data_IF_611256477781
#
_entry.id   IF_611256477781
#
_cell.length_a   1.000
_cell.length_b   1.000
_cell.length_c   1.000
_cell.angle_alpha   90.00
_cell.angle_beta   90.00
_cell.angle_gamma   90.00
#
_symmetry.space_group_name_H-M   'P 1'
#
loop_
_entity.id
_entity.type
_entity.pdbx_description
1 polymer ?
#
# COMPACT_ATOMS: atom_id res chain seq x y z
N UNK A 1 19.96 -12.59 -2.73
CA UNK A 1 18.94 -12.82 -2.00
C UNK A 1 17.70 -12.11 -2.66
N UNK A 2 16.62 -12.91 -2.26
CA UNK A 2 14.83 -12.22 -2.22
C UNK A 2 14.96 -10.79 -1.00
N UNK A 3 14.66 -9.74 -1.60
CA UNK A 3 13.89 -8.69 -0.58
C UNK A 3 12.68 -9.09 -0.40
N UNK A 4 12.46 -8.59 1.23
CA UNK A 4 11.19 -9.29 1.83
C UNK A 4 9.51 -9.04 0.80
N UNK A 5 10.11 -7.42 -0.01
CA UNK A 5 8.84 -7.16 -0.53
C UNK A 5 8.05 -8.09 -1.61
N UNK A 6 9.42 -8.91 -1.99
CA UNK A 6 9.28 -9.78 -3.70
C UNK A 6 8.27 -11.17 -3.12
N UNK A 7 9.23 -11.25 -1.63
CA UNK A 7 8.00 -12.67 -1.44
C UNK A 7 6.96 -12.42 -1.06
N UNK A 8 6.66 -11.32 -0.10
CA UNK A 8 5.22 -10.17 0.11
C UNK A 8 4.53 -10.16 -0.95
N UNK A 9 4.48 -10.36 -2.17
CA UNK A 9 3.95 -9.87 -3.78
C UNK A 9 4.15 -11.58 -4.25
N UNK A 10 4.62 -12.35 -4.13
CA UNK A 10 4.68 -13.80 -4.93
C UNK A 10 3.29 -14.57 -3.54
N UNK A 11 3.49 -14.15 -2.47
CA UNK A 11 2.94 -14.66 -1.54
C UNK A 11 1.01 -14.19 -2.03
N UNK A 12 1.31 -12.57 -2.17
CA UNK A 12 -0.13 -11.85 -2.31
C UNK A 12 -0.44 -12.63 -4.04
N UNK A 13 0.08 -12.99 -4.89
CA UNK A 13 -0.43 -13.36 -6.36
C UNK A 13 -1.20 -14.98 -5.60
N UNK A 14 -0.60 -15.25 -4.56
CA UNK A 14 -1.54 -16.62 -4.31
C UNK A 14 -2.42 -16.46 -3.26
N UNK A 15 -2.30 -14.96 -2.30
CA UNK A 15 -3.74 -15.02 -1.78
C UNK A 15 -4.93 -14.65 -2.58
N UNK A 16 -4.99 -13.61 -4.02
CA UNK A 16 -5.77 -13.73 -4.94
C UNK A 16 -6.46 -14.74 -5.27
N UNK A 17 -5.77 -15.83 -4.98
CA UNK A 17 -6.48 -17.56 -5.68
C UNK A 17 -7.40 -17.90 -4.38
N UNK A 18 -7.22 -17.67 -3.41
CA UNK A 18 -8.13 -17.62 -2.29
C UNK A 18 -8.62 -16.66 -2.10
N UNK A 19 -9.89 -16.69 -2.10
CA UNK A 19 -10.86 -15.45 -1.97
C UNK A 19 -11.51 -15.60 -0.05
N UNK A 20 -11.16 -16.65 0.19
CA UNK A 20 -11.43 -16.80 1.95
C UNK A 20 -10.44 -16.42 2.77
N UNK A 21 -9.13 -17.22 2.46
CA UNK A 21 -8.19 -16.81 3.33
C UNK A 21 -7.43 -14.86 2.59
N UNK A 22 -7.89 -13.96 2.01
CA UNK A 22 -7.63 -12.69 1.29
C UNK A 22 -8.95 -12.05 1.99
N UNK A 23 -10.21 -12.67 2.43
CA UNK A 23 -11.27 -11.87 3.04
C UNK A 23 -10.99 -12.10 4.31
N UNK A 24 -10.28 -12.55 4.95
CA UNK A 24 -10.04 -13.26 6.63
C UNK A 24 -9.08 -12.35 6.96
N UNK A 25 -7.76 -12.09 6.05
CA UNK A 25 -6.60 -10.76 6.13
C UNK A 25 -7.47 -9.56 6.32
N UNK A 26 -8.35 -9.41 4.94
CA UNK A 26 -9.15 -7.83 4.78
C UNK A 26 -10.10 -7.73 6.21
N UNK A 27 -10.75 -8.03 6.86
CA UNK A 27 -11.54 -8.09 7.58
C UNK A 27 -11.05 -7.72 9.15
N UNK A 28 -9.65 -8.29 9.29
CA UNK A 28 -9.04 -7.92 10.48
C UNK A 28 -8.64 -6.67 11.26
N UNK A 29 -9.21 -6.10 11.65
CA UNK A 29 -8.93 -4.92 12.21
C UNK A 29 -7.86 -4.03 13.05
N UNK A 30 -6.86 -5.24 13.56
CA UNK A 30 -5.95 -5.11 13.96
C UNK A 30 -4.21 -6.13 13.27
N UNK A 31 -3.53 -5.62 13.80
CA UNK A 31 -2.28 -6.68 13.44
C UNK A 31 -2.13 -7.53 13.76
N UNK A 32 -2.52 -7.91 15.37
CA UNK A 32 -2.79 -9.32 16.21
C UNK A 32 -3.87 -9.76 15.54
N UNK A 33 -4.82 -9.81 15.15
CA UNK A 33 -5.70 -10.52 15.04
C UNK A 33 -4.94 -11.14 13.39
N UNK A 34 -4.61 -9.94 12.49
CA UNK A 34 -3.79 -10.76 11.07
C UNK A 34 -3.14 -12.24 11.44
N UNK A 35 -2.32 -12.55 12.51
CA UNK A 35 -1.51 -13.43 13.42
C UNK A 35 -2.06 -14.95 13.42
N UNK A 36 -3.51 -14.60 13.64
CA UNK A 36 -4.28 -15.64 13.55
C UNK A 36 -4.99 -16.62 12.78
N UNK A 37 -4.43 -15.89 11.18
CA UNK A 37 -4.98 -15.96 10.06
C UNK A 37 -3.92 -17.15 9.46
N UNK A 38 -4.45 -18.27 8.81
CA UNK A 38 -3.30 -19.50 8.64
C UNK A 38 -2.36 -19.05 7.42
N UNK A 39 -2.74 -18.16 6.49
CA UNK A 39 -2.33 -17.66 5.05
C UNK A 39 -1.36 -16.40 5.46
N UNK A 40 -1.29 -15.88 6.88
CA UNK A 40 -0.26 -15.42 7.14
C UNK A 40 0.73 -15.95 7.71
N UNK A 41 0.12 -17.06 8.20
CA UNK A 41 1.44 -18.12 8.93
C UNK A 41 2.19 -18.94 7.85
N UNK A 42 1.44 -18.76 6.69
CA UNK A 42 2.48 -19.63 5.77
C UNK A 42 3.09 -18.19 5.19
N UNK A 43 2.85 -16.52 5.23
CA UNK A 43 4.05 -15.72 4.75
C UNK A 43 5.12 -15.34 5.96
N UNK A 44 4.88 -15.70 7.27
CA UNK A 44 5.87 -15.75 7.75
C UNK A 44 6.61 -16.62 7.75
N UNK A 45 6.52 -17.90 7.47
CA UNK A 45 7.22 -19.20 7.11
C UNK A 45 8.09 -18.84 5.86
N UNK A 46 7.58 -18.32 5.04
CA UNK A 46 8.26 -17.84 3.52
C UNK A 46 8.99 -17.03 3.89
N UNK A 47 9.16 -15.85 4.82
CA UNK A 47 10.09 -15.01 5.12
C UNK A 47 11.03 -15.71 6.11
N UNK A 48 10.98 -16.42 6.99
CA UNK A 48 12.02 -16.58 8.20
C UNK A 48 12.87 -18.21 7.16
N UNK A 49 12.15 -18.26 6.15
CA UNK A 49 12.59 -20.08 5.48
C UNK A 49 13.90 -19.31 4.01
N UNK A 50 13.67 -17.86 4.36
CA UNK A 50 14.52 -16.90 2.93
C UNK A 50 15.21 -16.08 3.77
N UNK A 51 15.76 -16.56 5.37
CA UNK A 51 16.64 -16.63 6.23
C UNK A 51 16.46 -14.75 6.39
N UNK A 52 15.28 -14.42 6.21
CA UNK A 52 15.00 -12.86 6.66
C UNK A 52 14.11 -12.36 7.86
N UNK A 53 14.67 -11.71 8.73
CA UNK A 53 14.01 -11.69 10.39
C UNK A 53 13.74 -10.08 9.96
N UNK A 54 12.04 -10.34 10.62
CA UNK A 54 11.48 -8.93 10.01
C UNK A 54 10.39 -9.21 11.24
N UNK A 55 10.20 -8.55 12.15
CA UNK A 55 9.22 -8.59 13.37
C UNK A 55 7.48 -8.46 12.79
N UNK A 56 6.94 -9.65 13.33
CA UNK A 56 5.81 -10.17 13.13
C UNK A 56 4.58 -9.17 12.63
N UNK A 57 5.08 -7.84 13.46
CA UNK A 57 3.77 -6.50 13.42
C UNK A 57 3.96 -5.88 12.02
N UNK A 58 5.11 -5.60 12.02
CA UNK A 58 5.57 -4.89 9.94
C UNK A 58 4.93 -5.94 9.25
N UNK A 59 5.25 -7.16 9.46
CA UNK A 59 4.80 -8.30 8.23
C UNK A 59 3.51 -8.63 8.29
N UNK A 60 2.56 -8.15 9.38
CA UNK A 60 1.18 -8.27 9.56
C UNK A 60 0.55 -6.80 8.80
N UNK A 61 1.09 -5.79 8.87
CA UNK A 61 0.75 -4.37 8.44
C UNK A 61 0.81 -4.41 6.89
N UNK A 62 2.06 -4.86 6.56
CA UNK A 62 2.49 -5.40 5.23
C UNK A 62 0.89 -6.18 4.85
N UNK A 63 0.53 -7.42 4.98
CA UNK A 63 -0.19 -8.62 4.79
C UNK A 63 -1.33 -7.69 4.93
N UNK A 64 -2.17 -6.61 5.73
CA UNK A 64 -3.58 -5.95 5.73
C UNK A 64 -3.16 -4.92 4.91
N UNK A 65 -2.06 -4.09 4.13
CA UNK A 65 -2.07 -3.31 3.25
C UNK A 65 -2.09 -4.25 1.54
N UNK A 66 -1.44 -5.18 1.84
CA UNK A 66 -1.47 -5.60 0.22
C UNK A 66 -3.08 -6.44 0.17
N UNK A 67 -3.72 -6.91 0.95
CA UNK A 67 -4.65 -7.80 1.04
C UNK A 67 -5.93 -7.17 0.24
N UNK A 68 -5.51 -5.17 -0.26
CA UNK A 68 -6.70 -4.54 -0.63
C UNK A 68 -6.29 -4.81 -2.10
N UNK A 69 -5.23 -4.92 -2.55
CA UNK A 69 -4.44 -5.04 -3.82
C UNK A 69 -5.32 -5.92 -4.89
N UNK A 70 -5.81 -5.27 -5.74
CA UNK A 70 -6.88 -5.93 -6.87
C UNK A 70 -5.90 -6.84 -8.10
N UNK A 71 -6.27 -7.80 -8.96
CA UNK A 71 -5.93 -8.32 -10.07
C UNK A 71 -5.98 -7.27 -10.96
N UNK A 72 -4.57 -6.71 -11.61
CA UNK A 72 -4.77 -6.27 -13.15
C UNK A 72 -5.47 -6.97 -14.04
N UNK A 73 -6.09 -6.97 -15.08
CA UNK A 73 -6.38 -7.42 -15.96
C UNK A 73 -5.45 -7.80 -17.37
N UNK A 74 -4.58 -6.48 -17.18
CA UNK A 74 -3.82 -5.94 -18.58
C UNK A 74 -2.53 -6.84 -18.27
N UNK A 75 -1.48 -7.45 -17.35
CA UNK A 75 -0.33 -7.30 -16.64
C UNK A 75 -0.03 -8.70 -17.74
N UNK A 76 -0.11 -8.48 -19.23
CA UNK A 76 0.87 -9.63 -19.75
C UNK A 76 2.21 -9.97 -19.15
N UNK A 77 2.06 -11.72 -19.18
CA UNK A 77 2.79 -12.72 -18.58
C UNK A 77 4.54 -12.05 -18.23
N UNK A 78 4.99 -10.95 -18.56
CA UNK A 78 6.64 -10.65 -18.39
C UNK A 78 6.84 -10.50 -17.58
N UNK A 79 6.66 -10.80 -16.23
CA UNK A 79 7.48 -10.66 -15.27
C UNK A 79 8.78 -9.60 -14.43
N UNK A 80 8.23 -7.93 -15.30
CA UNK A 80 9.61 -7.12 -14.74
C UNK A 80 9.77 -7.42 -13.13
N UNK A 81 10.99 -7.88 -13.16
CA UNK A 81 11.26 -7.41 -11.61
C UNK A 81 11.19 -6.60 -11.19
N UNK A 82 10.97 -5.44 -11.32
CA UNK A 82 10.88 -3.62 -10.57
C UNK A 82 9.43 -3.42 -11.07
N UNK A 83 9.22 -3.33 -9.66
CA UNK A 83 7.42 -2.67 -9.77
C UNK A 83 7.36 -1.62 -10.47
N UNK A 84 6.38 -1.41 -11.49
CA UNK A 84 6.20 -0.05 -12.32
C UNK A 84 6.06 1.16 -11.42
N UNK A 85 7.00 2.33 -11.59
CA UNK A 85 6.81 3.72 -11.43
C UNK A 85 4.89 3.90 -10.69
N UNK A 86 4.22 3.79 -11.78
CA UNK A 86 3.04 4.18 -12.11
C UNK A 86 1.91 3.69 -10.76
N UNK A 87 2.71 2.39 -10.07
CA UNK A 87 1.26 1.96 -9.46
C UNK A 87 1.86 2.40 -8.17
N UNK A 88 3.04 3.55 -7.56
CA UNK A 88 3.35 3.70 -6.62
C UNK A 88 2.09 4.24 -5.71
N UNK A 89 1.52 4.53 -4.69
CA UNK A 89 0.69 4.64 -4.02
C UNK A 89 0.26 5.87 -3.88
N UNK A 90 1.12 7.10 -3.98
CA UNK A 90 1.14 8.29 -4.29
C UNK A 90 0.65 8.79 -5.78
N UNK A 91 0.93 8.06 -6.67
CA UNK A 91 0.75 8.19 -7.85
C UNK A 91 -1.06 8.21 -8.60
N UNK A 92 -1.06 6.52 -7.85
CA UNK A 92 -2.29 5.94 -8.18
C UNK A 92 -3.39 6.79 -7.70
N UNK A 93 -3.18 7.13 -5.99
CA UNK A 93 -3.97 7.91 -5.18
C UNK A 93 -4.47 9.57 -6.09
N UNK A 94 -3.33 10.18 -6.86
CA UNK A 94 -3.58 11.30 -7.46
C UNK A 94 -3.98 11.09 -8.89
N UNK A 95 -4.02 9.99 -9.40
CA UNK A 95 -4.25 9.93 -11.07
C UNK A 95 -5.70 9.99 -10.91
N UNK A 96 -6.57 10.77 -12.27
CA UNK A 96 -7.88 10.59 -12.33
C UNK A 96 -8.28 9.24 -13.00
N UNK A 97 -9.09 8.79 -12.94
CA UNK A 97 -9.54 7.69 -13.86
C UNK A 97 -10.35 8.62 -15.19
N UNK A 98 -10.33 7.43 -16.19
CA UNK A 98 -10.42 7.68 -17.59
C UNK A 98 -11.69 8.54 -17.76
N UNK A 99 -12.28 9.82 -17.70
CA UNK A 99 -13.52 10.53 -17.68
C UNK A 99 -13.67 11.44 -16.91
N UNK A 100 -12.63 10.95 -15.84
CA UNK A 100 -12.79 11.88 -14.17
C UNK A 100 -11.85 13.35 -14.64
N UNK A 101 -12.41 14.06 -13.89
CA UNK A 101 -11.30 15.15 -13.47
C UNK A 101 -10.83 15.94 -12.11
N UNK A 102 -10.84 14.72 -11.28
CA UNK A 102 -10.64 14.72 -9.83
C UNK A 102 -9.84 13.29 -9.53
N UNK A 103 -8.97 13.95 -8.77
CA UNK A 103 -8.25 12.62 -7.92
C UNK A 103 -9.24 11.65 -7.13
N UNK A 104 -8.78 10.50 -7.37
CA UNK A 104 -9.88 9.44 -6.50
C UNK A 104 -9.74 9.81 -4.87
N UNK A 105 -8.20 10.18 -4.53
CA UNK A 105 -8.39 10.49 -2.96
C UNK A 105 -7.71 11.73 -3.02
N UNK A 106 -8.62 12.76 -2.51
CA UNK A 106 -8.67 14.01 -2.67
C UNK A 106 -7.26 14.71 -1.63
N UNK A 107 -6.39 15.25 -1.82
CA UNK A 107 -5.73 16.12 -1.24
C UNK A 107 -5.64 16.32 0.11
N UNK A 108 -7.08 16.03 1.02
CA UNK A 108 -6.94 16.59 2.14
C UNK A 108 -6.86 15.27 2.54
N UNK A 109 -7.50 13.91 1.99
CA UNK A 109 -7.04 12.78 2.81
C UNK A 109 -5.60 12.06 2.65
N UNK A 110 -5.08 12.23 1.61
CA UNK A 110 -3.82 12.38 1.31
C UNK A 110 -3.13 13.36 2.31
N UNK A 111 -3.39 14.36 2.78
CA UNK A 111 -2.90 15.31 3.95
C UNK A 111 -3.06 14.64 5.38
N UNK A 112 -4.01 13.57 5.84
CA UNK A 112 -4.49 13.00 7.02
C UNK A 112 -3.71 11.87 6.65
N UNK A 113 -3.41 10.99 5.81
CA UNK A 113 -2.82 10.09 5.64
C UNK A 113 -1.41 10.24 5.80
N UNK A 114 -0.28 11.35 6.04
CA UNK A 114 0.88 11.57 5.64
C UNK A 114 0.94 11.81 6.95
N UNK A 115 0.29 13.33 7.43
CA UNK A 115 0.55 13.90 9.22
C UNK A 115 0.07 12.37 9.97
N UNK A 116 -0.16 11.32 9.89
CA UNK A 116 -0.50 10.55 11.27
C UNK A 116 1.38 9.93 11.30
N UNK A 117 1.79 9.87 12.36
CA UNK A 117 2.84 9.15 12.46
C UNK A 117 2.44 7.41 13.24
N UNK A 118 1.09 7.44 13.69
CA UNK A 118 1.02 5.83 14.56
C UNK A 118 0.58 4.70 12.91
N UNK A 119 1.82 3.54 13.49
CA UNK A 119 1.55 2.77 12.11
C UNK A 119 0.25 2.05 11.81
N UNK A 120 -0.36 1.82 12.64
CA UNK A 120 -1.46 1.17 12.65
C UNK A 120 -2.59 1.97 12.14
N UNK A 121 -3.05 3.05 12.46
CA UNK A 121 -3.63 4.36 12.18
C UNK A 121 -3.38 4.89 10.60
N UNK A 122 -2.15 4.57 10.50
CA UNK A 122 -1.53 4.89 8.86
C UNK A 122 -1.66 3.67 8.26
N UNK A 123 -1.62 2.06 8.16
CA UNK A 123 -2.05 1.27 7.60
C UNK A 123 -3.87 1.43 7.17
N UNK A 124 -4.79 1.60 8.14
CA UNK A 124 -6.18 1.80 8.13
C UNK A 124 -6.85 3.03 7.46
N UNK A 125 -5.90 4.27 7.12
CA UNK A 125 -6.20 4.87 6.58
C UNK A 125 -5.79 4.72 5.07
N UNK A 126 -4.48 3.96 4.82
CA UNK A 126 -3.95 3.47 3.70
C UNK A 126 -4.72 2.60 2.98
N UNK A 127 -5.53 1.74 4.22
CA UNK A 127 -6.52 0.76 3.03
C UNK A 127 -7.55 1.78 2.75
N UNK A 128 -8.31 2.44 3.50
CA UNK A 128 -8.95 2.93 3.41
C UNK A 128 -8.84 4.15 1.89
N UNK A 129 -7.74 4.68 1.74
CA UNK A 129 -7.37 5.06 0.24
C UNK A 129 -7.53 4.12 -1.06
N UNK A 130 -6.59 2.88 -0.80
CA UNK A 130 -6.91 2.09 -1.30
C UNK A 130 -8.56 1.49 -1.78
N UNK A 131 -9.53 1.64 -1.16
CA UNK A 131 -10.49 1.79 -1.27
C UNK A 131 -11.32 2.39 -2.70
N UNK A 132 -10.89 3.59 -2.34
CA UNK A 132 -11.06 4.59 -3.12
C UNK A 132 -10.50 4.18 -4.43
N UNK A 133 -9.23 3.65 -4.62
CA UNK A 133 -8.83 3.08 -6.34
C UNK A 133 -9.31 2.10 -6.45
N UNK A 134 -10.01 1.80 -5.74
CA UNK A 134 -10.70 0.07 -6.63
C UNK A 134 -9.60 -0.80 -6.10
N UNK A 135 -8.03 -1.14 -5.22
CA UNK A 135 -7.59 -1.68 -4.89
C UNK A 135 -5.86 -1.75 -5.51
N UNK A 136 -6.25 -0.63 -7.21
CA UNK A 136 -5.17 -0.06 -7.44
C UNK A 136 -3.72 -0.06 -7.09
N UNK A 137 -2.85 -0.72 -7.32
CA UNK A 137 -1.38 -0.83 -6.93
C UNK A 137 -0.67 -1.67 -6.97
N UNK A 138 0.77 -1.74 -6.35
CA UNK A 138 1.60 -2.49 -6.51
C UNK A 138 2.22 -3.08 -5.10
N UNK A 139 2.32 -4.25 -4.90
CA UNK A 139 2.22 -4.72 -3.13
C UNK A 139 3.90 -5.05 -3.06
N UNK A 140 4.54 -4.78 -3.76
CA UNK A 140 6.26 -4.43 -3.34
C UNK A 140 6.12 -3.03 -3.06
N UNK A 141 5.50 -2.04 -3.63
CA UNK A 141 5.61 -0.56 -3.37
C UNK A 141 4.74 -0.27 -2.01
N UNK A 142 3.52 -1.03 -1.88
CA UNK A 142 2.73 -0.78 -0.50
C UNK A 142 3.55 -1.68 0.94
N UNK A 143 3.89 -2.56 0.46
CA UNK A 143 4.89 -3.20 1.54
C UNK A 143 6.19 -2.48 1.79
N UNK A 144 6.73 -1.50 0.96
CA UNK A 144 8.26 -0.85 0.90
C UNK A 144 7.70 0.38 1.74
N UNK A 145 6.21 0.86 1.46
CA UNK A 145 6.01 2.45 2.40
C UNK A 145 5.47 1.71 3.45
N UNK A 146 4.79 0.73 3.99
CA UNK A 146 3.97 0.09 5.27
C UNK A 146 5.59 0.27 6.36
N UNK A 147 6.44 -0.60 5.62
CA UNK A 147 7.93 -0.97 6.24
C UNK A 147 8.97 0.21 6.56
N UNK A 148 8.42 1.40 5.68
CA UNK A 148 8.93 2.69 6.10
C UNK A 148 8.42 3.81 6.75
N UNK A 149 7.32 3.25 7.09
CA UNK A 149 6.13 4.45 8.08
C UNK A 149 6.19 3.27 9.44
N UNK A 150 6.78 2.32 9.80
CA UNK A 150 7.01 1.73 10.54
C UNK A 150 8.26 2.50 11.51
N UNK A 151 8.98 3.26 10.61
CA UNK A 151 10.20 3.56 11.67
C UNK A 151 10.49 4.95 11.49
N UNK A 152 10.34 5.54 12.13
CA UNK A 152 10.62 7.10 12.40
C UNK A 152 11.44 7.86 11.38
N UNK A 153 12.70 7.44 11.30
CA UNK A 153 13.53 7.99 10.39
C UNK A 153 13.48 7.70 8.41
N UNK A 154 12.70 6.68 8.64
CA UNK A 154 12.35 6.24 7.22
C UNK A 154 11.32 6.96 6.83
N UNK A 155 9.96 7.20 8.01
CA UNK A 155 8.84 7.81 7.88
C UNK A 155 8.84 9.51 6.63
N UNK A 156 9.78 9.90 7.45
CA UNK A 156 9.76 11.33 6.69
C UNK A 156 10.35 11.21 4.86
N UNK A 157 11.29 10.09 4.64
CA UNK A 157 11.51 10.22 3.19
C UNK A 157 10.09 9.89 2.79
N UNK A 158 9.49 8.29 3.17
CA UNK A 158 8.78 8.00 2.56
C UNK A 158 7.43 9.12 2.44
N UNK A 159 6.87 9.99 3.72
CA UNK A 159 5.94 11.17 3.15
C UNK A 159 6.26 11.63 2.27
N UNK A 160 7.35 12.58 2.23
CA UNK A 160 7.90 13.34 1.07
C UNK A 160 7.95 12.64 -0.72
N UNK A 161 8.50 11.44 -0.23
CA UNK A 161 7.99 10.63 -1.91
C UNK A 161 6.31 10.46 -2.10
N UNK A 162 5.47 10.28 -1.49
CA UNK A 162 4.15 9.90 -1.55
C UNK A 162 2.99 11.05 -1.54
N UNK A 163 3.41 12.39 -1.01
CA UNK A 163 3.30 13.86 -1.94
C UNK A 163 3.78 13.94 -2.71
N UNK A 164 5.12 13.88 -3.24
CA UNK A 164 5.44 13.85 -4.71
C UNK A 164 4.96 13.57 -6.02
N UNK A 165 5.03 12.22 -5.28
CA UNK A 165 4.56 11.09 -6.55
C UNK A 165 2.93 11.28 -7.05
N UNK A 166 2.29 12.00 -5.75
CA UNK A 166 0.85 12.45 -6.05
C UNK A 166 0.35 13.55 -6.91
N UNK A 167 1.62 15.12 -6.58
CA UNK A 167 1.54 16.19 -7.05
C UNK A 167 2.08 15.80 -8.71
N UNK A 168 2.57 14.66 -8.85
CA UNK A 168 3.46 14.37 -10.41
C UNK A 168 1.73 13.66 -10.87
N UNK A 169 0.76 13.89 -10.59
CA UNK A 169 -0.44 12.87 -11.30
C UNK A 169 -1.77 13.38 -10.88
N UNK A 170 -1.93 14.43 -9.77
CA UNK A 170 -2.96 14.78 -9.28
C UNK A 170 -3.64 16.17 -10.07
N UNK A 171 -4.59 16.49 -10.80
CA UNK A 171 -5.53 17.73 -11.44
C UNK A 171 -4.65 18.64 -9.87
N UNK A 172 -4.24 19.99 -11.37
CA UNK A 172 -4.02 21.17 -10.27
C UNK A 172 -5.13 21.79 -9.40
N UNK A 173 -6.52 21.16 -9.95
CA UNK A 173 -7.65 21.88 -8.79
C UNK A 173 -7.53 21.15 -7.60
N UNK A 174 -6.64 19.98 -7.26
CA UNK A 174 -6.62 19.64 -5.79
C UNK A 174 -5.87 20.04 -5.00
N UNK A 175 -4.96 21.48 -5.79
CA UNK A 175 -4.28 22.19 -4.89
C UNK A 175 -5.30 23.86 -4.21
N UNK A 176 -4.85 23.61 -2.81
CA UNK A 176 -5.46 25.02 -2.28
C UNK A 176 -5.05 26.27 -3.38
N UNK A 177 -5.47 27.09 -4.24
CA UNK A 177 -5.02 28.05 -4.93
C UNK A 177 -4.37 29.32 -4.25
N UNK A 178 -3.28 29.47 -4.11
CA UNK A 178 -2.50 30.35 -3.21
C UNK A 178 -3.07 32.20 -3.75
N UNK A 179 -4.32 32.19 -3.02
CA UNK A 179 -4.98 33.57 -2.93
C UNK A 179 -6.11 34.20 -2.25
N UNK A 180 -6.63 32.89 -1.17
CA UNK A 180 -7.24 33.17 0.06
C UNK A 180 -7.39 33.45 0.94
N UNK A 181 -6.49 34.30 1.22
CA UNK A 181 -5.89 34.49 2.65
C UNK A 181 -6.60 36.64 2.73
N UNK A 182 -7.78 36.26 2.73
CA UNK A 182 -8.61 37.96 3.37
C UNK A 182 -8.18 37.94 4.80
#
# INVERSE_FOLDING_TARGET
MSKPYGIVALWHGRLLRDRGARAAIRRAQTWDEVLTVPAFLDLYRRIHAAGIRMPPEILARMALAVSEVEPREEAGEEEKPEAPPELRPGRVFGRPRRGEDRAPVSFDRLRRLVETEEPDLFVRLLRAALVQVEGEGHPVHLSRLVHAWHFPAERLSARRRLLLDYAETAPESEFPQQGETS
#
